data_IF_762682247236
#
_entry.id   IF_762682247236
#
_cell.length_a   1.000
_cell.length_b   1.000
_cell.length_c   1.000
_cell.angle_alpha   90.00
_cell.angle_beta   90.00
_cell.angle_gamma   90.00
#
_symmetry.space_group_name_H-M   'P 1'
#
loop_
_entity.id
_entity.type
_entity.pdbx_description
1 polymer ?
#
# COMPACT_ATOMS: atom_id res chain seq x y z
N UNK A 1 -15.34 -15.05 57.36
CA UNK A 1 -14.42 -14.60 58.09
C UNK A 1 -13.83 -16.49 57.37
N UNK A 2 -13.27 -16.31 56.35
CA UNK A 2 -12.80 -17.83 55.74
C UNK A 2 -11.50 -17.29 55.17
N UNK A 3 -10.23 -17.95 55.86
CA UNK A 3 -9.13 -17.32 55.33
C UNK A 3 -8.54 -18.43 53.73
N UNK A 4 -7.35 -17.17 53.50
CA UNK A 4 -6.66 -17.23 52.56
C UNK A 4 -6.11 -18.22 51.90
N UNK A 5 -5.92 -18.59 50.58
CA UNK A 5 -4.63 -19.21 49.71
C UNK A 5 -4.27 -18.40 48.68
N UNK A 6 -2.88 -17.81 49.34
CA UNK A 6 -2.62 -16.88 48.21
C UNK A 6 -1.03 -18.25 47.41
N UNK A 7 -0.97 -18.51 46.14
CA UNK A 7 -0.04 -19.32 45.60
C UNK A 7 0.53 -18.42 44.93
N UNK A 8 1.35 -17.86 45.58
CA UNK A 8 2.89 -17.26 44.68
C UNK A 8 3.67 -17.92 44.87
N UNK A 9 3.94 -18.49 43.55
CA UNK A 9 5.32 -19.25 43.34
C UNK A 9 5.55 -18.58 41.74
N UNK A 10 6.70 -17.58 41.43
CA UNK A 10 8.16 -17.75 41.81
C UNK A 10 9.13 -17.40 40.68
N UNK A 11 9.78 -16.94 41.18
CA UNK A 11 10.38 -16.58 39.87
C UNK A 11 10.47 -15.66 38.52
N UNK A 12 11.07 -14.12 38.43
CA UNK A 12 12.32 -13.76 38.56
C UNK A 12 13.21 -13.50 37.29
N UNK A 13 12.75 -11.65 36.75
CA UNK A 13 14.06 -11.44 35.92
C UNK A 13 14.51 -12.51 35.12
N UNK A 14 14.46 -11.60 33.74
CA UNK A 14 15.92 -11.24 33.03
C UNK A 14 14.97 -10.57 31.56
N UNK A 15 15.12 -8.59 31.62
CA UNK A 15 15.33 -8.47 30.27
C UNK A 15 16.49 -8.34 29.78
N UNK A 16 16.83 -9.09 28.58
CA UNK A 16 18.10 -8.86 27.80
C UNK A 16 17.60 -8.18 26.40
N UNK A 17 17.68 -6.75 26.46
CA UNK A 17 18.17 -6.08 25.26
C UNK A 17 19.29 -6.33 25.05
N UNK A 18 19.78 -7.08 23.02
CA UNK A 18 20.75 -6.78 22.81
C UNK A 18 20.38 -6.23 21.25
N UNK A 19 20.59 -4.96 21.08
CA UNK A 19 20.60 -4.52 20.15
C UNK A 19 22.04 -5.02 19.12
N UNK A 20 21.68 -5.36 18.04
CA UNK A 20 22.74 -5.19 16.58
C UNK A 20 22.19 -5.69 15.42
N UNK A 21 21.75 -4.51 14.79
CA UNK A 21 22.82 -4.00 13.58
C UNK A 21 23.60 -5.54 12.84
N UNK A 22 23.34 -4.90 12.08
CA UNK A 22 24.04 -5.71 10.64
C UNK A 22 25.75 -6.90 11.10
N UNK A 23 25.37 -8.18 10.68
CA UNK A 23 26.62 -8.39 9.89
C UNK A 23 26.21 -10.50 9.43
N UNK A 24 26.84 -10.64 8.09
CA UNK A 24 26.56 -12.07 7.79
C UNK A 24 27.37 -12.98 8.59
N UNK A 25 27.30 -13.90 8.48
CA UNK A 25 27.78 -15.42 8.74
C UNK A 25 27.13 -16.24 9.62
N UNK A 26 27.54 -17.52 9.48
CA UNK A 26 26.88 -18.67 10.09
C UNK A 26 27.99 -18.93 11.08
N UNK A 27 27.11 -19.15 11.84
CA UNK A 27 27.62 -20.66 12.84
C UNK A 27 26.75 -21.41 13.78
N UNK A 28 26.70 -22.67 14.09
CA UNK A 28 26.20 -23.18 14.33
C UNK A 28 25.67 -23.20 16.09
N UNK A 29 25.14 -23.30 17.14
CA UNK A 29 24.72 -23.56 18.31
C UNK A 29 23.19 -24.65 18.55
N UNK A 30 23.37 -25.47 18.98
CA UNK A 30 22.65 -26.61 19.15
C UNK A 30 22.36 -26.00 20.71
N UNK A 31 21.23 -25.80 21.11
CA UNK A 31 20.53 -26.43 22.69
C UNK A 31 19.23 -26.17 22.40
N UNK A 32 18.55 -27.40 22.86
CA UNK A 32 17.43 -28.32 23.08
C UNK A 32 17.26 -28.09 24.75
N UNK A 33 15.75 -28.30 25.14
CA UNK A 33 14.37 -28.30 25.29
C UNK A 33 14.11 -27.13 26.38
N UNK A 34 13.12 -26.32 26.20
CA UNK A 34 11.93 -26.05 26.74
C UNK A 34 11.00 -24.87 26.94
N UNK A 35 10.03 -25.51 25.86
CA UNK A 35 8.82 -24.84 25.73
C UNK A 35 8.21 -23.95 25.83
N UNK A 36 8.62 -22.81 24.91
CA UNK A 36 6.99 -22.34 24.39
C UNK A 36 7.56 -21.65 22.87
N UNK A 37 7.63 -22.46 21.89
CA UNK A 37 8.26 -21.76 20.50
C UNK A 37 6.50 -20.75 20.24
N UNK A 38 6.53 -20.19 21.08
CA UNK A 38 6.05 -18.54 19.89
C UNK A 38 6.54 -18.89 18.53
N UNK A 39 5.56 -19.30 17.67
CA UNK A 39 5.97 -19.55 15.97
C UNK A 39 6.21 -17.83 15.83
N UNK A 40 7.86 -17.44 15.80
CA UNK A 40 7.89 -15.99 15.16
C UNK A 40 7.33 -16.08 13.58
N UNK A 41 6.21 -15.71 13.38
CA UNK A 41 5.98 -15.77 11.92
C UNK A 41 6.72 -14.82 10.98
N UNK A 42 7.52 -15.84 10.33
CA UNK A 42 8.40 -15.34 9.61
C UNK A 42 8.15 -14.05 8.58
N UNK A 43 8.90 -13.34 8.45
CA UNK A 43 8.41 -11.98 7.99
C UNK A 43 7.95 -12.25 6.94
N UNK A 44 6.77 -11.87 5.93
CA UNK A 44 5.98 -12.00 5.15
C UNK A 44 6.93 -11.88 4.11
N UNK A 45 7.29 -12.51 3.02
CA UNK A 45 8.22 -12.02 1.62
C UNK A 45 8.25 -10.61 1.08
N UNK A 46 9.36 -10.13 0.71
CA UNK A 46 9.31 -8.46 0.25
C UNK A 46 8.31 -8.05 -0.83
N UNK A 47 8.23 -8.96 -1.39
CA UNK A 47 6.49 -8.68 -2.35
C UNK A 47 5.21 -9.01 -2.06
N UNK A 48 5.27 -8.82 -0.52
CA UNK A 48 3.85 -8.57 -0.19
C UNK A 48 3.76 -7.14 1.15
N UNK A 49 2.23 -6.87 1.03
CA UNK A 49 2.27 -6.36 2.42
C UNK A 49 2.03 -7.19 3.65
N UNK A 50 2.61 -6.13 4.90
CA UNK A 50 2.48 -7.04 6.31
C UNK A 50 1.16 -6.70 6.40
N UNK A 51 0.13 -6.08 6.26
CA UNK A 51 -1.34 -6.22 6.66
C UNK A 51 -2.06 -5.83 5.11
N UNK A 52 -3.28 -7.03 5.17
CA UNK A 52 -4.02 -7.21 4.16
C UNK A 52 -5.72 -6.55 5.00
N UNK A 53 -5.68 -5.66 4.42
CA UNK A 53 -6.96 -5.89 5.23
C UNK A 53 -7.79 -6.46 4.75
N UNK A 54 -9.22 -6.26 5.54
CA UNK A 54 -10.00 -7.46 5.66
C UNK A 54 -11.45 -6.96 5.51
N UNK A 55 -11.76 -6.39 3.98
CA UNK A 55 -13.51 -5.50 3.96
C UNK A 55 -13.91 -6.78 3.25
N UNK A 56 -15.33 -6.23 3.49
CA UNK A 56 -16.47 -7.38 2.67
C UNK A 56 -17.41 -6.11 2.75
N UNK A 57 -17.97 -5.45 1.26
CA UNK A 57 -18.83 -4.12 0.83
C UNK A 57 -19.77 -5.06 0.02
N UNK A 58 -21.10 -4.60 0.32
CA UNK A 58 -22.16 -5.04 -0.70
C UNK A 58 -21.89 -4.13 -2.22
N UNK A 59 -21.93 -4.55 -2.82
CA UNK A 59 -21.56 -3.76 -4.20
C UNK A 59 -22.21 -2.26 -4.41
N UNK A 60 -23.75 -2.34 -4.01
CA UNK A 60 -24.70 -1.18 -3.80
C UNK A 60 -24.53 -0.40 -2.90
N UNK A 61 -23.78 -0.56 -1.91
CA UNK A 61 -23.48 0.11 -0.92
C UNK A 61 -22.05 1.02 -0.96
N UNK A 62 -22.26 2.55 -0.39
CA UNK A 62 -21.50 3.90 -0.74
C UNK A 62 -19.89 3.21 -1.09
N UNK A 63 -19.72 2.61 -0.03
CA UNK A 63 -18.23 1.58 -0.13
C UNK A 63 -17.98 1.15 -0.91
N UNK A 64 -18.49 0.22 -1.48
CA UNK A 64 -18.67 -1.16 -2.60
C UNK A 64 -18.33 0.23 -3.78
N UNK A 65 -19.15 0.72 -4.12
CA UNK A 65 -19.21 1.89 -4.69
C UNK A 65 -18.07 2.42 -5.03
N UNK A 66 -17.36 2.69 -4.21
CA UNK A 66 -15.89 3.39 -3.67
C UNK A 66 -14.88 2.07 -4.20
N UNK A 67 -14.71 1.75 -4.22
CA UNK A 67 -13.64 0.38 -3.97
C UNK A 67 -14.03 -0.12 -5.05
N UNK A 68 -15.58 -0.27 -5.78
CA UNK A 68 -15.21 0.14 -7.74
C UNK A 68 -14.71 0.97 -8.14
N UNK A 69 -14.53 2.24 -7.86
CA UNK A 69 -13.91 2.83 -8.29
C UNK A 69 -12.16 3.52 -8.40
N UNK A 70 -12.30 2.51 -7.16
CA UNK A 70 -10.44 2.08 -7.55
C UNK A 70 -9.89 1.00 -8.48
N UNK A 71 -10.98 0.53 -8.71
CA UNK A 71 -10.90 -0.61 -9.88
C UNK A 71 -11.05 -0.61 -11.27
N UNK A 72 -12.19 0.47 -11.72
CA UNK A 72 -12.61 1.11 -12.21
C UNK A 72 -11.10 2.19 -13.08
N UNK A 73 -10.65 2.74 -12.42
CA UNK A 73 -9.40 3.49 -11.88
C UNK A 73 -8.00 2.66 -12.84
N UNK A 74 -7.73 1.65 -11.70
CA UNK A 74 -6.47 1.19 -12.06
C UNK A 74 -6.78 0.30 -13.44
N UNK A 75 -8.10 -0.15 -13.90
CA UNK A 75 -8.42 -0.68 -15.38
C UNK A 75 -7.57 0.49 -16.27
N UNK A 76 -8.21 2.04 -15.91
CA UNK A 76 -7.55 2.61 -17.26
C UNK A 76 -6.25 2.97 -17.18
N UNK A 77 -5.69 2.65 -16.43
CA UNK A 77 -4.18 3.04 -16.20
C UNK A 77 -3.18 1.61 -16.76
N UNK A 78 -3.76 0.35 -16.28
CA UNK A 78 -3.54 -0.93 -17.47
C UNK A 78 -3.85 -0.44 -18.44
N UNK A 79 -4.64 -0.06 -19.32
CA UNK A 79 -5.22 -0.36 -20.54
C UNK A 79 -4.21 1.32 -21.24
N UNK A 80 -4.00 2.36 -20.67
CA UNK A 80 -3.16 3.00 -21.42
C UNK A 80 -1.44 2.98 -21.00
N UNK A 81 -1.06 2.69 -19.56
CA UNK A 81 0.29 2.34 -19.42
C UNK A 81 0.86 0.81 -20.11
N UNK A 82 0.24 -0.27 -19.74
CA UNK A 82 1.28 -1.39 -20.07
C UNK A 82 1.45 -1.71 -21.80
N UNK A 83 1.85 -2.99 -21.85
CA UNK A 83 2.12 -3.03 -22.95
C UNK A 83 3.23 -2.40 -23.90
N UNK A 84 3.86 -1.14 -23.08
CA UNK A 84 4.49 -0.03 -23.46
C UNK A 84 4.34 1.00 -23.85
N UNK A 85 2.40 1.01 -23.67
CA UNK A 85 2.12 2.28 -24.14
C UNK A 85 2.20 3.46 -23.60
N UNK A 86 2.78 3.66 -22.15
CA UNK A 86 3.48 4.63 -21.24
C UNK A 86 4.17 5.65 -22.36
N UNK A 87 4.69 4.76 -23.33
CA UNK A 87 5.32 5.48 -24.41
C UNK A 87 4.74 6.80 -25.09
N UNK A 88 3.36 6.75 -25.19
CA UNK A 88 2.68 7.46 -25.76
C UNK A 88 2.88 8.83 -25.03
N UNK A 89 3.27 9.17 -23.40
CA UNK A 89 3.61 10.04 -22.75
C UNK A 89 4.69 10.28 -22.55
N UNK A 90 5.50 10.14 -23.20
CA UNK A 90 7.16 10.54 -23.34
C UNK A 90 7.03 11.93 -24.12
N UNK A 91 6.34 12.14 -25.03
CA UNK A 91 6.00 13.95 -25.48
C UNK A 91 4.76 14.37 -24.68
N UNK A 92 4.86 15.85 -23.85
CA UNK A 92 3.95 16.19 -23.05
C UNK A 92 2.69 16.96 -23.74
N UNK A 93 3.30 16.77 -25.59
CA UNK A 93 2.64 17.74 -26.52
C UNK A 93 1.46 16.46 -27.00
N UNK A 94 1.54 15.32 -26.59
CA UNK A 94 0.90 14.18 -27.32
C UNK A 94 -0.82 13.73 -27.25
N UNK A 95 -1.35 14.02 -27.91
CA UNK A 95 -3.24 13.57 -27.89
C UNK A 95 -3.03 12.53 -26.77
N UNK A 96 -2.45 12.16 -26.56
CA UNK A 96 -2.63 11.09 -25.48
C UNK A 96 -2.50 11.63 -24.28
N UNK A 97 -1.74 12.78 -23.54
CA UNK A 97 -1.82 13.28 -22.59
C UNK A 97 -3.35 13.89 -22.50
N UNK A 98 -4.00 14.74 -23.87
CA UNK A 98 -5.29 15.31 -23.81
C UNK A 98 -6.52 14.47 -23.74
N UNK A 99 -6.38 12.84 -24.16
CA UNK A 99 -6.82 12.09 -24.05
C UNK A 99 -7.61 11.81 -22.43
N UNK A 100 -6.36 11.24 -21.81
CA UNK A 100 -6.34 10.91 -20.61
C UNK A 100 -6.77 11.71 -19.54
N UNK A 101 -6.15 13.28 -19.47
CA UNK A 101 -6.98 13.93 -18.52
C UNK A 101 -8.32 14.55 -18.77
N UNK A 102 -8.56 13.89 -19.86
CA UNK A 102 -10.07 14.23 -19.55
C UNK A 102 -10.90 13.42 -18.20
N UNK A 103 -10.55 11.95 -17.84
CA UNK A 103 -10.87 10.73 -17.54
C UNK A 103 -11.21 11.38 -16.05
N UNK A 104 -12.20 10.51 -15.29
CA UNK A 104 -12.47 11.04 -13.72
C UNK A 104 -11.33 10.64 -12.78
N UNK A 105 -10.21 10.37 -13.36
CA UNK A 105 -9.29 9.62 -12.50
C UNK A 105 -8.52 10.95 -11.81
N UNK A 106 -8.10 11.72 -13.29
CA UNK A 106 -7.54 12.97 -13.31
C UNK A 106 -8.22 14.36 -12.61
N UNK A 107 -9.73 14.02 -11.74
CA UNK A 107 -10.30 14.37 -10.98
C UNK A 107 -9.81 14.63 -9.23
N UNK A 108 -9.12 15.33 -8.69
CA UNK A 108 -8.63 15.47 -7.67
C UNK A 108 -9.90 15.13 -6.39
N UNK A 109 -11.08 15.58 -6.72
CA UNK A 109 -12.30 15.49 -6.12
C UNK A 109 -13.03 13.82 -6.16
N UNK A 110 -12.40 13.12 -7.57
CA UNK A 110 -13.10 11.80 -6.71
C UNK A 110 -11.96 11.44 -6.03
N UNK A 111 -10.70 11.27 -5.66
CA UNK A 111 -10.12 10.46 -4.57
C UNK A 111 -10.44 11.11 -3.65
N UNK A 112 -10.84 12.96 -2.99
CA UNK A 112 -11.30 13.18 -1.85
C UNK A 112 -12.44 12.45 -1.67
N UNK A 113 -13.84 12.08 -2.06
CA UNK A 113 -14.98 11.39 -2.00
C UNK A 113 -14.33 10.16 -1.63
N UNK A 114 -13.74 9.31 -2.16
CA UNK A 114 -13.61 8.06 -1.91
C UNK A 114 -12.38 7.44 -0.67
N UNK A 115 -12.07 8.54 -0.43
CA UNK A 115 -11.17 8.34 0.84
C UNK A 115 -12.29 8.89 2.11
N UNK A 116 -12.92 10.24 1.83
CA UNK A 116 -14.05 10.23 2.83
C UNK A 116 -14.94 8.88 2.83
N UNK A 117 -15.77 8.62 1.79
CA UNK A 117 -16.52 7.62 1.94
C UNK A 117 -15.84 6.28 2.54
N UNK A 118 -14.62 5.91 2.68
CA UNK A 118 -13.84 4.56 3.09
C UNK A 118 -13.42 5.02 4.56
N UNK A 119 -13.39 6.27 4.92
CA UNK A 119 -12.39 6.84 5.68
C UNK A 119 -12.21 6.27 7.39
N UNK A 120 -12.59 5.32 7.30
CA UNK A 120 -12.42 4.27 8.53
C UNK A 120 -11.19 3.35 8.28
N UNK A 121 -10.76 3.27 7.01
CA UNK A 121 -9.93 2.16 6.68
C UNK A 121 -8.49 3.14 6.74
N UNK A 122 -7.47 2.39 7.69
CA UNK A 122 -6.33 3.20 7.86
C UNK A 122 -4.97 3.43 6.71
N UNK A 123 -4.79 4.24 6.70
CA UNK A 123 -3.65 4.61 5.21
C UNK A 123 -4.20 5.05 4.27
N UNK A 124 -5.73 4.74 4.07
CA UNK A 124 -6.81 4.89 2.83
C UNK A 124 -6.89 6.52 2.45
N UNK A 125 -6.75 7.16 3.56
CA UNK A 125 -7.03 9.00 3.48
C UNK A 125 -5.76 9.37 2.90
N UNK A 126 -4.48 8.89 3.11
CA UNK A 126 -3.22 9.52 2.60
C UNK A 126 -2.72 8.91 1.48
N UNK A 127 -3.29 7.51 0.98
CA UNK A 127 -3.09 7.18 -0.50
C UNK A 127 -4.21 8.11 -1.35
N UNK A 128 -4.99 8.14 -0.94
CA UNK A 128 -6.38 9.25 -1.65
C UNK A 128 -5.53 10.70 -1.90
N UNK A 129 -4.92 11.34 -0.89
CA UNK A 129 -4.08 12.34 -1.11
C UNK A 129 -3.06 12.73 -2.21
N UNK A 130 -2.40 10.99 -1.86
CA UNK A 130 -1.15 11.15 -2.60
C UNK A 130 -1.84 10.71 -4.06
N UNK A 131 -2.50 10.32 -4.55
CA UNK A 131 -3.39 10.26 -5.80
C UNK A 131 -3.92 11.27 -6.24
N UNK A 132 -4.84 12.02 -5.25
CA UNK A 132 -5.27 13.58 -6.00
C UNK A 132 -4.10 14.54 -6.06
N UNK A 133 -2.72 14.19 -5.26
CA UNK A 133 -1.77 15.26 -5.63
C UNK A 133 -0.77 14.94 -7.40
N UNK A 134 -0.94 13.32 -7.08
CA UNK A 134 -0.04 12.91 -8.42
C UNK A 134 -0.94 13.41 -9.65
N UNK A 135 -2.45 13.40 -9.57
CA UNK A 135 -3.04 13.92 -10.82
C UNK A 135 -3.47 15.08 -11.02
N UNK A 136 -2.99 16.41 -9.96
CA UNK A 136 -2.55 17.50 -10.60
C UNK A 136 -1.33 17.75 -10.97
N UNK A 137 -0.09 16.62 -10.19
CA UNK A 137 1.00 17.16 -10.95
C UNK A 137 0.84 16.12 -12.60
N UNK A 138 0.31 15.19 -12.89
CA UNK A 138 -0.17 15.10 -14.44
C UNK A 138 -0.46 15.42 -15.32
N UNK A 139 -1.65 16.67 -14.63
CA UNK A 139 -2.26 17.51 -15.59
C UNK A 139 -1.42 18.88 -15.81
N UNK A 140 -0.60 19.01 -14.67
CA UNK A 140 0.05 20.55 -15.05
C UNK A 140 1.26 20.40 -16.07
N UNK A 141 2.13 19.22 -15.54
CA UNK A 141 3.74 18.95 -15.80
C UNK A 141 3.86 17.89 -16.96
N UNK A 142 2.96 17.12 -17.34
CA UNK A 142 2.73 15.97 -17.88
C UNK A 142 3.76 14.69 -17.75
N UNK A 143 4.42 14.98 -16.47
CA UNK A 143 5.54 13.91 -16.08
C UNK A 143 5.16 12.65 -16.20
N UNK A 144 5.52 11.66 -16.77
CA UNK A 144 4.74 10.21 -17.19
C UNK A 144 5.21 9.28 -15.52
N UNK A 145 5.92 10.30 -14.60
CA UNK A 145 6.43 9.01 -13.68
C UNK A 145 5.27 9.61 -13.07
N UNK A 146 4.33 10.67 -12.85
CA UNK A 146 3.15 10.62 -11.95
C UNK A 146 2.04 9.60 -12.31
N UNK A 147 2.29 9.11 -13.82
CA UNK A 147 1.42 8.34 -14.39
C UNK A 147 1.78 7.07 -13.31
N UNK A 148 2.80 6.82 -13.67
CA UNK A 148 3.34 5.27 -12.74
C UNK A 148 3.01 5.19 -11.38
N UNK A 149 3.27 6.21 -10.94
CA UNK A 149 3.20 6.01 -8.83
C UNK A 149 1.24 6.05 -9.18
N UNK A 150 0.75 6.89 -9.61
CA UNK A 150 -0.97 6.63 -9.63
C UNK A 150 -1.26 5.21 -9.74
N UNK A 151 -0.34 4.48 -10.67
CA UNK A 151 -1.37 3.05 -11.53
C UNK A 151 -0.76 2.26 -9.75
N UNK A 152 0.53 2.23 -9.78
CA UNK A 152 1.15 1.54 -8.45
C UNK A 152 0.45 1.80 -7.40
N UNK A 153 -0.48 2.78 -6.94
CA UNK A 153 -0.58 2.85 -5.94
C UNK A 153 -2.41 2.36 -5.96
N UNK A 154 -3.00 2.52 -7.21
CA UNK A 154 -4.53 2.13 -7.58
C UNK A 154 -4.50 0.51 -7.89
N UNK A 155 -3.57 -0.30 -8.06
CA UNK A 155 -2.85 -1.58 -8.36
C UNK A 155 -2.41 -2.32 -6.89
N UNK A 156 -1.88 -1.92 -5.93
CA UNK A 156 -1.67 -2.27 -4.51
C UNK A 156 -2.95 -2.07 -3.74
N UNK A 157 -3.41 -0.73 -3.72
CA UNK A 157 -5.10 -1.06 -3.63
C UNK A 157 -6.34 -1.78 -4.18
N UNK A 158 -5.99 -1.97 -5.62
CA UNK A 158 -6.85 -3.43 -6.04
C UNK A 158 -6.95 -4.48 -5.38
N UNK A 159 -5.81 -4.81 -6.14
CA UNK A 159 -5.53 -6.29 -5.44
C UNK A 159 -5.23 -7.07 -4.12
N UNK A 160 -4.75 -5.45 -3.44
CA UNK A 160 -3.92 -5.94 -2.07
C UNK A 160 -4.82 -5.20 -0.79
N UNK A 161 -5.85 -4.30 -0.84
CA UNK A 161 -5.50 -3.22 0.33
C UNK A 161 -7.63 -3.65 -0.16
N UNK A 162 -8.23 -4.51 -1.44
CA UNK A 162 -9.17 -4.59 -1.55
C UNK A 162 -9.71 -5.71 -2.65
N UNK A 163 -8.84 -6.93 -2.55
CA UNK A 163 -8.99 -8.19 -3.61
C UNK A 163 -10.72 -8.57 -3.50
N UNK A 164 -10.64 -8.99 -4.90
CA UNK A 164 -12.01 -9.51 -5.51
C UNK A 164 -11.87 -11.01 -4.65
N UNK A 165 -12.49 -11.62 -4.03
CA UNK A 165 -12.70 -12.65 -2.98
C UNK A 165 -12.57 -13.69 -4.14
N UNK A 166 -13.82 -13.41 -5.36
CA UNK A 166 -13.95 -14.23 -6.56
C UNK A 166 -12.71 -15.04 -7.77
N UNK A 167 -11.92 -13.54 -7.52
CA UNK A 167 -10.54 -13.50 -8.30
C UNK A 167 -9.11 -14.17 -7.29
N UNK A 168 -9.14 -15.14 -7.32
CA UNK A 168 -7.55 -15.52 -7.07
C UNK A 168 -6.50 -15.38 -7.77
N UNK A 169 -6.36 -15.16 -8.74
CA UNK A 169 -5.11 -14.48 -9.75
C UNK A 169 -5.01 -13.41 -8.59
N UNK A 170 -4.12 -13.71 -7.75
CA UNK A 170 -3.42 -12.82 -7.19
C UNK A 170 -2.09 -12.15 -8.24
N UNK A 171 -2.49 -10.98 -8.09
CA UNK A 171 -1.12 -10.53 -8.96
C UNK A 171 0.26 -11.00 -7.92
N UNK A 172 1.41 -11.29 -8.63
CA UNK A 172 2.67 -11.24 -7.81
C UNK A 172 3.10 -9.64 -7.77
N UNK A 173 2.35 -8.43 -8.84
CA UNK A 173 2.99 -7.41 -8.64
C UNK A 173 2.56 -6.64 -7.30
N UNK A 174 3.46 -6.50 -6.44
CA UNK A 174 3.37 -5.73 -5.71
C UNK A 174 4.97 -4.45 -5.26
N UNK A 175 4.40 -3.70 -5.51
CA UNK A 175 4.51 -2.28 -5.40
C UNK A 175 5.29 -1.61 -4.71
N UNK A 176 3.83 -2.43 -3.12
CA UNK A 176 4.46 -1.66 -1.98
C UNK A 176 4.49 -0.02 -1.97
N UNK A 177 3.52 0.95 -2.47
CA UNK A 177 3.42 2.36 -2.45
C UNK A 177 2.35 2.46 -1.52
N UNK A 178 1.74 1.69 -1.42
CA UNK A 178 0.61 2.44 -0.41
C UNK A 178 0.30 2.25 1.21
N UNK A 179 0.16 3.02 1.92
CA UNK A 179 -0.18 3.27 3.51
C UNK A 179 -1.24 1.99 3.79
N UNK A 180 -1.93 1.84 3.14
CA UNK A 180 -3.04 0.85 3.51
C UNK A 180 -2.94 -0.78 3.52
N UNK A 181 -2.01 -0.90 2.10
CA UNK A 181 -1.45 -2.32 2.43
C UNK A 181 -0.07 -2.01 2.52
N UNK A 182 0.83 -1.81 3.21
CA UNK A 182 2.09 -1.29 3.47
C UNK A 182 3.07 -2.58 3.22
N UNK A 183 4.22 -2.58 2.47
CA UNK A 183 5.09 -3.08 2.39
C UNK A 183 6.37 -3.41 3.80
N UNK A 184 7.17 -4.30 3.74
CA UNK A 184 8.24 -4.09 5.33
C UNK A 184 8.87 -3.44 5.23
N UNK A 185 9.61 -2.93 3.73
CA UNK A 185 10.43 -1.93 3.60
C UNK A 185 9.37 -0.66 3.09
N UNK A 186 9.96 0.54 3.53
CA UNK A 186 9.29 2.41 3.02
C UNK A 186 10.35 2.08 2.07
N UNK A 187 10.43 2.02 1.18
CA UNK A 187 11.88 2.77 0.34
C UNK A 187 10.51 3.21 -0.91
N UNK A 188 10.18 1.98 -1.25
CA UNK A 188 9.13 2.78 -2.99
C UNK A 188 8.15 3.57 -2.20
N UNK A 189 7.79 3.52 -1.14
CA UNK A 189 6.41 4.74 -0.42
C UNK A 189 7.37 6.03 -0.30
N UNK A 190 8.59 6.39 0.03
CA UNK A 190 9.58 7.37 0.35
C UNK A 190 10.21 7.54 -1.20
N UNK A 191 9.86 6.82 -1.83
CA UNK A 191 10.35 7.35 -3.19
C UNK A 191 9.23 8.30 -3.88
N UNK A 192 7.90 7.34 -3.76
CA UNK A 192 7.08 8.53 -4.01
C UNK A 192 7.13 10.15 -3.36
N UNK A 193 6.80 9.83 -1.67
CA UNK A 193 6.86 10.80 -1.25
C UNK A 193 7.88 11.78 -1.70
N UNK A 194 8.94 11.49 -1.70
CA UNK A 194 10.51 12.16 -2.35
C UNK A 194 9.73 13.16 -4.03
N UNK A 195 9.12 12.10 -4.76
CA UNK A 195 8.71 13.09 -6.33
C UNK A 195 7.61 14.00 -6.01
N UNK A 196 6.82 13.74 -5.21
CA UNK A 196 5.87 14.36 -4.60
C UNK A 196 6.13 16.08 -3.97
N UNK A 197 7.05 15.63 -3.20
CA UNK A 197 7.81 16.57 -2.82
C UNK A 197 8.80 17.66 -3.72
N UNK A 198 9.46 17.00 -4.60
CA UNK A 198 9.81 17.69 -5.68
C UNK A 198 8.88 18.13 -6.61
N UNK A 199 8.21 18.36 -6.94
CA UNK A 199 7.07 18.82 -7.66
C UNK A 199 6.40 20.10 -6.82
N UNK A 200 6.02 19.69 -5.55
CA UNK A 200 4.91 20.82 -4.93
C UNK A 200 6.59 22.09 -4.53
N UNK A 201 7.63 21.61 -4.34
CA UNK A 201 8.67 22.53 -4.57
C UNK A 201 9.50 23.69 -5.66
N UNK A 202 8.63 23.22 -6.94
CA UNK A 202 8.91 23.67 -8.11
C UNK A 202 7.53 24.55 -8.74
N UNK A 203 6.24 24.37 -8.30
CA UNK A 203 5.03 25.02 -8.36
C UNK A 203 4.82 26.56 -7.74
#
# INVERSE_FOLDING_TARGET
MKSSTINLIGAGIAIVIIGSAAAWGLNKIHLIAGAAQLAEAAAPPADRPIKVPQFTYEPNAAEGRAVGKIEEFHWLFDSNLLDGKIKSFDNPKAAAWTALMKEPAFNSASYTKIGTTLGSIEGLQMDMSNLAELAKIANHTHDPQALVYMHRILHDLDYWAFPDKNDQSKSDDFFGVTETAPAQDAQNRDELGAFIADHQNKS
#
